data_IF_254025959146
#
_entry.id   IF_254025959146
#
_cell.length_a   1.000
_cell.length_b   1.000
_cell.length_c   1.000
_cell.angle_alpha   90.00
_cell.angle_beta   90.00
_cell.angle_gamma   90.00
#
_symmetry.space_group_name_H-M   'P 1'
#
loop_
_entity.id
_entity.type
_entity.pdbx_description
1 polymer ?
#
# COMPACT_ATOMS: atom_id res chain seq x y z
N UNK A 1 20.55 20.16 -19.51
CA UNK A 1 19.97 19.11 -20.27
C UNK A 1 18.73 18.56 -19.79
N UNK A 2 18.11 18.35 -18.78
CA UNK A 2 16.25 18.11 -18.53
C UNK A 2 15.39 19.05 -19.47
N UNK A 3 15.67 20.29 -19.58
CA UNK A 3 14.82 20.73 -20.74
C UNK A 3 14.63 20.43 -21.96
N UNK A 4 15.73 19.74 -22.68
CA UNK A 4 15.58 18.95 -24.19
C UNK A 4 15.05 18.12 -23.85
N UNK A 5 14.76 16.89 -22.80
CA UNK A 5 14.00 16.02 -22.59
C UNK A 5 12.98 15.71 -22.36
N UNK A 6 12.19 17.33 -22.08
CA UNK A 6 10.97 17.64 -22.38
C UNK A 6 10.67 17.83 -23.08
N UNK A 7 11.21 19.14 -23.95
CA UNK A 7 11.29 18.62 -25.78
C UNK A 7 11.04 17.89 -26.67
N UNK A 8 11.73 16.86 -26.55
CA UNK A 8 11.55 15.76 -27.10
C UNK A 8 10.56 15.08 -26.71
N UNK A 9 10.01 14.73 -25.56
CA UNK A 9 8.88 14.22 -25.09
C UNK A 9 7.66 15.03 -25.70
N UNK A 10 7.60 16.27 -25.71
CA UNK A 10 6.54 17.13 -26.26
C UNK A 10 6.41 16.74 -28.19
N UNK A 11 7.77 16.82 -28.60
CA UNK A 11 7.64 16.68 -29.95
C UNK A 11 7.41 14.67 -30.23
N UNK A 12 7.48 14.25 -29.58
CA UNK A 12 6.77 13.04 -29.76
C UNK A 12 5.38 12.71 -29.74
N UNK A 13 5.04 13.36 -28.93
CA UNK A 13 3.71 13.57 -28.41
C UNK A 13 2.60 14.73 -29.38
N UNK A 14 3.43 15.39 -29.76
CA UNK A 14 2.69 16.39 -31.28
C UNK A 14 2.91 15.38 -32.74
N UNK A 15 3.62 14.43 -32.94
CA UNK A 15 3.93 13.69 -33.73
C UNK A 15 2.97 12.52 -34.22
N UNK A 16 3.06 11.75 -32.33
CA UNK A 16 1.72 10.99 -33.00
C UNK A 16 -0.08 11.72 -32.65
N UNK A 17 0.01 12.76 -32.01
CA UNK A 17 -1.14 13.28 -32.67
C UNK A 17 -1.64 14.15 -34.00
N UNK A 18 -0.22 14.41 -34.16
CA UNK A 18 -0.37 14.73 -36.20
C UNK A 18 -0.98 13.27 -37.09
N UNK A 19 -0.47 12.07 -36.52
CA UNK A 19 -0.87 11.13 -36.98
C UNK A 19 -2.28 10.95 -37.06
N UNK A 20 -2.70 11.05 -35.82
CA UNK A 20 -4.20 10.61 -35.23
C UNK A 20 -4.91 11.08 -35.86
N UNK A 21 -5.09 12.42 -35.58
CA UNK A 21 -5.66 13.99 -36.70
C UNK A 21 -5.55 13.66 -38.15
N UNK A 22 -4.46 12.45 -38.65
CA UNK A 22 -5.15 12.27 -40.13
C UNK A 22 -3.96 13.72 -41.10
N UNK A 23 -3.39 14.50 -40.20
CA UNK A 23 -2.72 16.01 -40.37
C UNK A 23 -0.98 15.41 -41.07
N UNK A 24 -0.45 14.02 -40.44
CA UNK A 24 0.27 13.67 -40.41
C UNK A 24 0.44 12.37 -41.32
N UNK A 25 1.32 11.60 -42.19
CA UNK A 25 1.49 11.03 -43.12
C UNK A 25 2.29 9.59 -42.33
N UNK A 26 2.19 8.75 -42.67
CA UNK A 26 2.82 7.37 -41.74
C UNK A 26 4.45 7.60 -42.33
N UNK A 27 4.63 7.80 -43.65
CA UNK A 27 6.10 8.10 -43.59
C UNK A 27 6.53 9.79 -43.61
N UNK A 28 6.05 10.93 -43.03
CA UNK A 28 6.55 11.60 -41.95
C UNK A 28 6.51 12.04 -40.89
N UNK A 29 5.55 10.67 -40.09
CA UNK A 29 6.23 10.02 -39.09
C UNK A 29 6.93 9.36 -38.65
N UNK A 30 7.53 8.72 -39.59
CA UNK A 30 8.91 7.79 -39.36
C UNK A 30 10.15 8.67 -39.72
N UNK A 31 9.73 9.53 -40.35
CA UNK A 31 11.27 11.07 -40.51
C UNK A 31 11.24 11.65 -39.48
N UNK A 32 9.91 11.99 -38.61
CA UNK A 32 9.94 12.74 -37.07
C UNK A 32 10.72 11.90 -36.24
N UNK A 33 10.01 10.55 -36.02
CA UNK A 33 10.58 9.02 -35.18
C UNK A 33 12.12 9.28 -35.30
N UNK A 34 12.82 9.68 -36.73
CA UNK A 34 14.34 9.37 -37.05
C UNK A 34 14.86 10.36 -36.22
N UNK A 35 14.30 11.91 -36.53
CA UNK A 35 14.68 13.06 -36.09
C UNK A 35 14.77 12.81 -34.58
N UNK A 36 13.71 12.75 -34.15
CA UNK A 36 14.26 12.55 -32.32
C UNK A 36 14.52 11.46 -31.88
N UNK A 37 15.17 10.89 -32.76
CA UNK A 37 15.93 9.91 -32.34
C UNK A 37 17.42 9.70 -32.27
N UNK A 38 17.43 10.83 -33.53
CA UNK A 38 18.66 11.35 -33.17
C UNK A 38 19.30 12.58 -32.59
N UNK A 39 18.37 13.01 -32.45
CA UNK A 39 18.08 14.46 -31.16
C UNK A 39 18.43 13.78 -29.58
N UNK A 40 17.75 12.45 -29.19
CA UNK A 40 17.57 11.62 -28.07
C UNK A 40 19.36 11.23 -28.04
N UNK A 41 19.77 10.57 -29.14
CA UNK A 41 21.51 9.95 -29.39
C UNK A 41 22.13 10.95 -28.82
N UNK A 42 21.78 12.44 -29.59
CA UNK A 42 22.87 13.60 -29.43
C UNK A 42 22.92 13.98 -27.76
N UNK A 43 21.91 13.86 -27.50
CA UNK A 43 21.47 14.37 -26.27
C UNK A 43 21.98 13.51 -24.98
N UNK A 44 22.16 11.88 -25.09
CA UNK A 44 22.90 10.86 -24.47
C UNK A 44 24.54 11.08 -24.70
N UNK A 45 24.90 11.52 -25.85
CA UNK A 45 26.36 11.19 -26.18
C UNK A 45 27.08 12.45 -25.39
N UNK A 46 26.41 13.63 -25.43
CA UNK A 46 26.69 15.00 -24.70
C UNK A 46 26.62 15.07 -23.44
N UNK A 47 26.11 13.86 -22.56
CA UNK A 47 26.06 13.57 -21.25
C UNK A 47 27.85 13.42 -20.88
N UNK A 48 27.70 14.20 -19.47
CA UNK A 48 29.12 14.10 -18.62
C UNK A 48 28.70 13.50 -17.35
N UNK A 49 29.92 13.18 -16.76
CA UNK A 49 29.66 12.93 -15.43
C UNK A 49 29.14 13.91 -14.57
N UNK A 50 29.46 15.40 -15.04
CA UNK A 50 28.47 16.29 -13.75
C UNK A 50 27.17 16.37 -14.30
N UNK A 51 26.71 16.15 -15.57
CA UNK A 51 25.26 16.04 -15.17
C UNK A 51 24.52 15.06 -14.57
N UNK A 52 25.19 14.03 -13.89
CA UNK A 52 24.72 13.22 -12.89
C UNK A 52 24.77 13.33 -11.56
N UNK A 53 25.88 14.52 -11.55
CA UNK A 53 26.08 15.23 -9.85
C UNK A 53 24.81 16.03 -10.42
N UNK A 54 23.73 15.48 -8.76
CA UNK A 54 22.29 16.60 -8.48
C UNK A 54 23.15 17.15 -7.55
N UNK A 55 23.06 18.66 -8.17
CA UNK A 55 23.33 19.92 -6.95
C UNK A 55 22.54 19.63 -5.73
N UNK A 56 23.06 19.69 -5.01
CA UNK A 56 22.89 18.95 -3.00
C UNK A 56 21.53 20.48 -3.20
N UNK A 57 20.55 20.47 -3.64
CA UNK A 57 19.26 20.83 -3.55
C UNK A 57 19.47 20.55 -2.01
N UNK A 58 19.00 21.57 -0.83
CA UNK A 58 18.52 21.10 0.85
C UNK A 58 17.80 20.37 0.31
N UNK A 59 17.54 18.99 1.45
CA UNK A 59 17.30 17.70 1.03
C UNK A 59 15.50 18.55 0.66
N UNK A 60 14.95 18.28 -0.29
CA UNK A 60 13.09 17.64 0.17
C UNK A 60 12.74 16.89 1.38
N UNK A 61 12.31 17.79 2.43
CA UNK A 61 12.31 16.58 4.01
C UNK A 61 11.87 15.27 3.26
N UNK A 62 12.63 14.50 3.74
CA UNK A 62 13.31 13.22 2.95
C UNK A 62 11.83 12.46 2.82
N UNK A 63 11.21 12.58 1.58
CA UNK A 63 10.22 11.94 1.26
C UNK A 63 10.51 10.55 0.47
N UNK A 64 10.89 9.76 1.28
CA UNK A 64 10.99 8.17 1.02
C UNK A 64 10.12 7.78 0.24
N UNK A 65 9.94 7.01 -1.03
CA UNK A 65 9.39 6.55 -1.51
C UNK A 65 9.35 4.91 -1.20
N UNK A 66 7.28 4.22 -1.27
CA UNK A 66 7.72 3.42 -0.30
C UNK A 66 6.55 2.42 -1.20
N UNK A 67 5.98 1.33 -1.26
CA UNK A 67 5.17 0.53 -1.60
C UNK A 67 3.98 0.06 -0.97
N UNK A 68 2.89 0.16 -1.48
CA UNK A 68 1.75 -0.46 -0.45
C UNK A 68 1.40 -1.67 -1.72
N UNK A 69 0.85 -2.12 -0.68
CA UNK A 69 0.22 -3.30 -1.45
C UNK A 69 -0.87 -3.50 -0.59
N UNK A 70 -2.06 -4.07 -1.36
CA UNK A 70 -3.66 -4.41 -0.38
C UNK A 70 -4.20 -5.34 -1.29
N UNK A 71 -4.41 -5.93 -0.27
CA UNK A 71 -5.80 -7.76 -0.67
C UNK A 71 -7.07 -7.07 -0.23
N UNK A 72 -7.74 -6.72 -1.36
CA UNK A 72 -9.43 -6.43 -1.18
C UNK A 72 -9.96 -6.84 -1.97
N UNK A 73 -10.96 -8.45 -1.91
CA UNK A 73 -11.32 -8.75 -3.02
C UNK A 73 -12.62 -8.34 -3.68
N UNK A 74 -12.62 -8.06 -4.68
CA UNK A 74 -13.63 -7.17 -5.73
C UNK A 74 -14.86 -7.84 -5.72
N UNK A 75 -14.82 -9.16 -5.15
CA UNK A 75 -16.27 -9.98 -4.45
C UNK A 75 -16.31 -10.85 -3.34
N UNK A 76 -17.22 -10.01 -2.66
CA UNK A 76 -17.80 -10.59 -1.07
C UNK A 76 -18.60 -11.25 -0.71
N UNK A 77 -19.00 -11.93 -0.02
CA UNK A 77 -20.75 -12.78 0.13
C UNK A 77 -21.01 -12.41 1.48
N UNK A 78 -22.48 -12.06 1.19
CA UNK A 78 -23.32 -11.45 2.29
C UNK A 78 -23.16 -11.90 3.21
N UNK A 79 -22.69 -10.82 4.70
CA UNK A 79 -22.66 -11.86 6.08
C UNK A 79 -21.36 -13.07 6.29
N UNK A 80 -20.49 -13.11 5.74
CA UNK A 80 -19.68 -13.85 5.45
C UNK A 80 -17.97 -12.57 5.75
N UNK A 81 -17.51 -12.78 6.89
CA UNK A 81 -16.35 -12.09 6.87
C UNK A 81 -15.14 -12.38 6.04
N UNK A 82 -14.93 -11.72 5.71
CA UNK A 82 -13.41 -11.61 4.55
C UNK A 82 -12.31 -10.54 5.18
N UNK A 83 -10.87 -11.29 5.10
CA UNK A 83 -9.99 -10.92 5.87
C UNK A 83 -9.26 -9.65 4.38
N UNK A 84 -8.73 -8.53 4.65
CA UNK A 84 -8.27 -7.83 4.27
C UNK A 84 -7.08 -7.31 4.61
N UNK A 85 -6.08 -7.05 3.86
CA UNK A 85 -4.74 -7.31 4.29
C UNK A 85 -4.03 -5.73 3.80
N UNK A 86 -3.49 -5.00 4.25
CA UNK A 86 -2.89 -3.60 3.67
C UNK A 86 -1.54 -4.05 4.16
N UNK A 87 -0.40 -3.65 3.38
CA UNK A 87 0.91 -3.92 3.23
C UNK A 87 1.26 -2.00 3.19
N UNK A 88 2.68 -2.00 4.02
CA UNK A 88 3.86 -1.07 3.75
C UNK A 88 5.40 -1.56 3.78
N UNK A 89 5.98 -0.97 2.76
CA UNK A 89 7.22 -1.21 3.05
C UNK A 89 7.77 -0.10 2.42
N UNK A 90 9.38 0.16 2.68
CA UNK A 90 9.91 1.04 1.85
C UNK A 90 10.71 0.50 0.57
N UNK A 91 10.80 -0.77 0.58
CA UNK A 91 11.02 -1.54 -0.38
C UNK A 91 9.86 -2.27 -1.04
N UNK A 92 10.20 -3.06 -2.47
CA UNK A 92 9.05 -3.97 -3.21
C UNK A 92 9.53 -4.79 -2.87
N UNK A 93 10.67 -5.73 -2.86
CA UNK A 93 11.03 -6.83 -2.28
C UNK A 93 10.87 -7.55 -1.15
N UNK A 94 10.58 -6.69 0.17
CA UNK A 94 9.92 -6.92 1.23
C UNK A 94 8.52 -6.66 1.54
N UNK A 95 7.54 -6.32 0.68
CA UNK A 95 5.98 -6.37 0.41
C UNK A 95 5.49 -7.90 0.11
N UNK A 96 6.39 -8.61 -1.28
CA UNK A 96 5.96 -9.46 -1.67
C UNK A 96 6.40 -10.83 -1.06
N UNK A 97 7.06 -10.27 0.15
CA UNK A 97 7.65 -11.72 1.05
C UNK A 97 6.34 -12.16 1.82
N UNK A 98 5.93 -13.66 1.46
CA UNK A 98 5.36 -14.33 2.13
C UNK A 98 3.97 -14.41 2.04
N UNK A 99 3.23 -14.05 0.08
CA UNK A 99 2.32 -13.67 -0.31
C UNK A 99 2.17 -13.93 -1.43
N UNK A 100 1.18 -15.34 -2.12
CA UNK A 100 1.23 -15.51 -3.42
C UNK A 100 0.41 -14.14 -4.36
N UNK A 101 1.27 -13.93 -5.18
CA UNK A 101 0.70 -12.89 -5.71
C UNK A 101 -0.06 -13.28 -6.71
N UNK A 102 -1.67 -12.78 -6.25
CA UNK A 102 -2.82 -13.69 -6.91
C UNK A 102 -3.82 -12.27 -7.98
N UNK A 103 -4.64 -12.14 -8.78
CA UNK A 103 -4.87 -11.27 -9.60
C UNK A 103 -5.80 -10.32 -8.34
N UNK A 104 -6.04 -10.45 -7.01
CA UNK A 104 -6.54 -9.53 -6.12
C UNK A 104 -5.85 -8.68 -5.19
N UNK A 105 -4.47 -8.90 -5.87
CA UNK A 105 -2.98 -8.26 -4.73
C UNK A 105 -2.95 -6.70 -6.20
N UNK A 106 -2.75 -5.49 -5.53
CA UNK A 106 -2.57 -4.60 -6.03
C UNK A 106 -1.24 -3.72 -5.56
N UNK A 107 -0.05 -3.80 -5.89
CA UNK A 107 1.14 -3.07 -5.37
C UNK A 107 1.10 -1.83 -6.32
N UNK A 108 1.33 -0.36 -5.36
CA UNK A 108 1.06 0.96 -5.99
C UNK A 108 2.42 1.86 -5.38
N UNK A 109 2.81 2.70 -5.47
CA UNK A 109 3.68 3.23 -5.35
C UNK A 109 3.59 4.53 -4.65
N UNK A 110 3.76 4.80 -3.29
CA UNK A 110 3.67 5.34 -2.71
C UNK A 110 4.20 6.78 -1.69
N UNK A 111 4.35 7.65 -1.21
CA UNK A 111 5.28 8.54 -0.79
C UNK A 111 5.01 8.02 0.92
N UNK A 112 5.80 7.59 1.87
CA UNK A 112 6.19 7.06 2.84
C UNK A 112 6.59 7.82 3.68
N UNK A 113 6.42 7.60 5.28
CA UNK A 113 6.93 8.35 6.00
C UNK A 113 7.68 7.40 7.21
N UNK A 114 8.41 7.54 8.17
CA UNK A 114 8.80 6.37 9.55
C UNK A 114 7.62 6.40 10.29
N UNK A 115 6.75 6.71 10.11
CA UNK A 115 4.99 6.87 11.23
C UNK A 115 3.73 7.08 9.82
N UNK A 116 2.84 5.74 9.97
CA UNK A 116 2.03 5.52 8.55
C UNK A 116 0.54 4.90 9.41
N UNK A 117 -0.49 5.77 9.06
CA UNK A 117 -1.78 5.32 9.32
C UNK A 117 -2.55 4.87 8.37
N UNK A 118 -3.36 3.69 8.70
CA UNK A 118 -4.15 2.53 7.76
C UNK A 118 -5.65 2.81 8.26
N UNK A 119 -6.27 3.41 7.56
CA UNK A 119 -7.99 2.80 7.52
C UNK A 119 -8.77 2.59 6.03
N UNK A 120 -9.70 1.69 7.20
CA UNK A 120 -10.48 1.62 6.25
C UNK A 120 -11.86 1.71 6.40
N UNK A 121 -12.82 2.67 5.32
CA UNK A 121 -13.63 3.15 6.05
C UNK A 121 -14.91 2.57 4.48
N UNK A 122 -16.16 2.96 5.11
CA UNK A 122 -17.49 2.35 4.54
C UNK A 122 -18.26 4.14 4.36
N UNK A 123 -17.90 4.39 2.96
CA UNK A 123 -18.58 5.89 2.74
C UNK A 123 -20.06 5.41 2.22
N UNK A 124 -20.93 5.07 2.45
CA UNK A 124 -21.93 4.38 1.58
C UNK A 124 -22.95 5.32 2.70
N UNK A 125 -24.29 5.58 2.12
CA UNK A 125 -25.11 6.55 3.24
C UNK A 125 -25.58 5.40 4.05
N UNK A 126 -26.09 3.94 3.67
CA UNK A 126 -26.55 3.16 4.14
C UNK A 126 -25.24 2.08 4.87
N UNK A 127 -24.96 1.79 5.76
CA UNK A 127 -24.02 1.13 6.02
C UNK A 127 -23.65 -0.38 5.23
N UNK A 128 -22.81 -0.40 4.42
CA UNK A 128 -22.89 -1.75 3.57
C UNK A 128 -21.53 -2.90 4.24
N UNK A 129 -21.22 -2.44 5.01
CA UNK A 129 -19.92 -2.82 5.23
C UNK A 129 -20.04 -2.94 7.03
N UNK A 130 -19.43 -4.13 8.04
CA UNK A 130 -18.99 -3.91 9.25
C UNK A 130 -17.35 -3.94 9.26
N UNK A 131 -16.73 -3.17 9.74
CA UNK A 131 -15.14 -3.61 9.56
C UNK A 131 -14.62 -3.49 10.67
N UNK A 132 -14.03 -4.21 11.37
CA UNK A 132 -13.41 -4.70 12.82
C UNK A 132 -11.67 -4.72 12.56
N UNK A 133 -10.49 -4.35 13.67
CA UNK A 133 -9.29 -4.44 13.45
C UNK A 133 -8.78 -4.60 14.60
N UNK A 134 -7.90 -5.63 14.54
CA UNK A 134 -7.46 -5.60 16.18
C UNK A 134 -5.97 -5.07 15.76
N UNK A 135 -5.22 -4.59 14.87
CA UNK A 135 -3.84 -3.78 14.48
C UNK A 135 -4.10 -2.40 15.24
N UNK A 136 -3.05 -1.77 15.58
CA UNK A 136 -3.11 -0.17 16.02
C UNK A 136 -2.91 0.43 14.35
N UNK A 137 -3.83 1.38 14.41
CA UNK A 137 -3.97 2.29 13.29
C UNK A 137 -2.67 2.82 13.28
N UNK A 138 -1.81 3.94 14.14
CA UNK A 138 -0.89 3.76 13.62
C UNK A 138 0.25 2.78 14.12
N UNK A 139 1.01 2.87 12.66
CA UNK A 139 2.67 1.71 13.14
C UNK A 139 3.69 2.78 12.63
N UNK A 140 4.92 2.12 13.09
CA UNK A 140 6.05 2.40 12.17
C UNK A 140 6.50 1.64 10.82
N UNK A 141 7.02 2.81 10.33
CA UNK A 141 7.54 1.39 8.59
C UNK A 141 8.96 1.78 9.17
N UNK A 142 9.55 0.45 8.75
CA UNK A 142 11.04 0.27 8.89
C UNK A 142 11.90 -0.33 7.52
N UNK A 143 13.06 -0.24 7.54
CA UNK A 143 13.80 -0.11 6.13
C UNK A 143 13.64 -1.65 5.67
N UNK A 144 13.63 -2.45 6.30
CA UNK A 144 13.94 -4.01 5.36
C UNK A 144 12.40 -4.60 6.21
N UNK A 145 11.82 -4.18 6.49
CA UNK A 145 10.70 -5.10 6.90
C UNK A 145 9.24 -4.26 6.24
N UNK A 146 8.14 -5.15 6.28
CA UNK A 146 6.78 -4.75 5.83
C UNK A 146 5.66 -4.34 7.32
N UNK A 147 5.43 -3.69 7.47
CA UNK A 147 4.06 -2.96 8.09
C UNK A 147 2.60 -3.74 7.65
N UNK A 148 2.21 -4.45 8.43
CA UNK A 148 0.55 -5.36 8.02
C UNK A 148 0.11 -4.27 9.24
N UNK A 149 -1.40 -4.14 8.68
CA UNK A 149 -2.47 -3.84 9.09
C UNK A 149 -3.82 -4.91 8.82
N UNK A 150 -4.59 -5.87 9.46
CA UNK A 150 -5.27 -6.45 9.14
C UNK A 150 -6.64 -6.65 9.67
N UNK A 151 -7.58 -5.93 8.66
CA UNK A 151 -9.63 -5.74 8.89
C UNK A 151 -10.08 -6.98 8.42
N UNK A 152 -11.04 -7.09 9.21
CA UNK A 152 -11.72 -8.18 8.70
C UNK A 152 -13.36 -7.28 8.22
N UNK A 153 -13.83 -7.70 7.34
CA UNK A 153 -15.00 -6.82 6.30
C UNK A 153 -15.88 -7.71 6.27
N UNK A 154 -16.85 -7.77 7.08
CA UNK A 154 -18.34 -8.44 7.11
C UNK A 154 -19.29 -7.23 5.93
N UNK A 155 -19.58 -7.56 4.58
CA UNK A 155 -20.56 -7.23 4.17
C UNK A 155 -22.08 -7.56 4.69
N UNK A 156 -23.08 -6.66 4.46
CA UNK A 156 -24.00 -6.65 5.14
C UNK A 156 -25.22 -6.49 4.10
N UNK A 157 -25.02 -6.25 3.08
CA UNK A 157 -25.94 -5.73 2.18
C UNK A 157 -25.49 -6.36 0.77
N UNK A 158 -26.69 -7.01 0.18
CA UNK A 158 -25.94 -7.07 -1.60
C UNK A 158 -26.09 -5.82 -2.59
N UNK A 159 -25.63 -6.08 -3.59
CA UNK A 159 -25.00 -5.14 -4.26
C UNK A 159 -23.63 -4.54 -4.69
N UNK A 160 -23.39 -3.68 -5.50
CA UNK A 160 -22.20 -3.05 -5.98
C UNK A 160 -21.34 -1.78 -5.30
N UNK A 161 -20.62 -1.76 -4.18
CA UNK A 161 -20.71 -1.08 -2.91
C UNK A 161 -19.09 -0.42 -2.61
N UNK A 162 -18.81 0.90 -2.75
CA UNK A 162 -17.76 1.49 -2.44
C UNK A 162 -16.85 1.42 -1.21
N UNK A 163 -15.54 0.74 -1.05
CA UNK A 163 -14.51 1.08 0.33
C UNK A 163 -13.88 1.71 -0.05
N UNK A 164 -13.31 2.38 1.03
CA UNK A 164 -12.51 3.59 0.69
C UNK A 164 -11.01 3.17 1.87
N UNK A 165 -9.91 3.06 1.12
CA UNK A 165 -8.53 2.91 1.67
C UNK A 165 -8.55 3.91 2.10
N UNK A 166 -8.22 4.78 3.11
CA UNK A 166 -7.41 5.75 4.12
C UNK A 166 -5.96 5.57 4.65
N UNK A 167 -4.83 6.16 3.67
CA UNK A 167 -3.41 5.98 4.43
C UNK A 167 -3.04 7.52 4.62
N UNK A 168 -2.86 7.41 5.82
CA UNK A 168 -2.33 8.66 6.50
C UNK A 168 -0.80 8.75 6.62
N UNK A 169 -0.47 9.65 5.99
CA UNK A 169 1.68 9.83 6.36
C UNK A 169 1.71 11.14 7.49
N UNK A 170 2.15 10.65 8.61
CA UNK A 170 2.57 11.27 9.67
C UNK A 170 3.95 12.08 9.58
N UNK A 171 4.23 13.21 9.31
CA UNK A 171 5.26 14.11 9.16
C UNK A 171 5.72 14.88 10.45
N UNK A 172 6.80 14.69 11.03
CA UNK A 172 6.89 16.07 12.10
C UNK A 172 7.53 16.97 11.64
N UNK A 173 7.01 17.93 11.75
CA UNK A 173 7.73 19.26 10.58
C UNK A 173 7.65 20.39 11.86
N UNK A 174 8.73 20.80 12.26
CA UNK A 174 9.39 21.77 12.91
C UNK A 174 8.67 21.52 14.25
N UNK A 175 8.81 20.14 14.91
CA UNK A 175 8.23 19.68 15.56
C UNK A 175 6.85 19.91 16.32
N UNK A 176 6.13 19.76 14.93
CA UNK A 176 4.35 19.38 14.98
C UNK A 176 4.33 18.48 13.96
N UNK A 177 3.02 17.69 14.60
CA UNK A 177 2.66 16.17 13.59
C UNK A 177 2.01 17.07 12.64
N UNK A 178 2.32 16.77 11.11
CA UNK A 178 1.76 17.25 10.08
C UNK A 178 1.11 15.66 9.43
N UNK A 179 -0.05 15.82 9.05
CA UNK A 179 -0.56 14.51 8.48
C UNK A 179 -1.50 14.71 6.85
N UNK A 180 -0.98 13.76 6.33
CA UNK A 180 -1.14 13.38 5.16
C UNK A 180 -1.88 12.70 4.64
N UNK A 181 -3.20 13.06 3.92
CA UNK A 181 -4.10 11.74 3.43
C UNK A 181 -4.12 11.18 2.38
N UNK A 182 -3.95 10.19 1.95
CA UNK A 182 -3.84 9.19 0.56
C UNK A 182 -5.10 8.47 0.51
N UNK A 183 -6.15 8.49 -0.31
CA UNK A 183 -7.78 7.72 -0.39
C UNK A 183 -7.85 7.14 -1.74
N UNK A 184 -8.22 5.90 -1.29
CA UNK A 184 -8.45 5.18 -2.68
C UNK A 184 -9.56 4.54 -2.54
N UNK A 185 -10.77 4.14 -3.51
CA UNK A 185 -12.02 3.96 -3.76
C UNK A 185 -11.62 2.48 -4.92
N UNK A 186 -12.10 1.59 -3.75
CA UNK A 186 -12.33 0.00 -4.11
C UNK A 186 -13.85 -0.41 -4.50
N UNK A 187 -14.61 -1.11 -5.51
CA UNK A 187 -15.73 -1.11 -5.91
C UNK A 187 -15.73 -2.72 -5.70
N UNK A 188 -16.79 -2.98 -4.53
CA UNK A 188 -16.76 -4.47 -4.26
C UNK A 188 -18.22 -5.03 -4.49
N UNK A 189 -18.25 -6.06 -5.20
CA UNK A 189 -19.61 -6.77 -5.42
C UNK A 189 -19.73 -7.84 -4.51
N UNK A 190 -20.73 -7.23 -3.69
CA UNK A 190 -21.61 -8.07 -2.70
C UNK A 190 -22.10 -9.11 -3.19
N UNK A 191 -22.19 -10.51 -2.97
CA UNK A 191 -23.13 -11.73 -3.61
C UNK A 191 -23.68 -12.41 -2.99
N UNK A 192 -25.03 -12.81 -2.66
CA UNK A 192 -25.66 -13.92 -1.86
C UNK A 192 -24.93 -15.15 -2.20
N UNK A 193 -24.66 -15.63 -3.07
CA UNK A 193 -24.52 -16.90 -3.18
C UNK A 193 -22.64 -16.79 -4.18
N UNK A 194 -22.59 -18.25 -3.71
CA UNK A 194 -21.12 -18.58 -4.27
C UNK A 194 -20.57 -18.74 -5.86
N UNK A 195 -19.68 -18.48 -6.62
CA UNK A 195 -19.33 -18.82 -7.46
C UNK A 195 -18.70 -20.11 -7.06
N UNK A 196 -18.84 -21.32 -7.43
CA UNK A 196 -18.46 -22.40 -7.12
C UNK A 196 -17.45 -22.88 -8.09
N UNK A 197 -16.43 -22.65 -7.57
CA UNK A 197 -15.16 -23.39 -8.38
C UNK A 197 -15.33 -24.59 -8.42
N UNK A 198 -15.76 -25.04 -9.52
CA UNK A 198 -15.62 -26.83 -9.73
C UNK A 198 -14.42 -26.50 -9.92
N UNK A 199 -13.71 -27.56 -9.30
CA UNK A 199 -11.82 -27.90 -9.44
C UNK A 199 -12.58 -28.76 -10.92
N UNK A 200 -11.71 -27.59 -12.17
CA UNK A 200 -11.39 -28.29 -13.40
C UNK A 200 -10.36 -29.43 -13.00
N UNK A 201 -11.09 -30.59 -12.94
CA UNK A 201 -10.19 -32.09 -13.33
C UNK A 201 -9.02 -31.64 -14.18
N UNK A 202 -7.94 -31.55 -13.52
CA UNK A 202 -6.65 -31.67 -14.32
C UNK A 202 -7.16 -33.20 -15.30
N UNK A 203 -7.27 -33.26 -16.32
CA UNK A 203 -7.16 -34.42 -17.10
C UNK A 203 -5.46 -34.75 -17.12
N UNK A 204 -5.47 -36.01 -16.25
CA UNK A 204 -3.84 -36.73 -16.63
C UNK A 204 -4.45 -37.06 -18.10
N UNK A 205 -3.31 -37.15 -18.51
CA UNK A 205 -2.86 -37.09 -20.06
C UNK A 205 -2.46 -38.75 -20.43
N UNK A 206 -3.27 -39.70 -19.55
CA UNK A 206 -2.99 -41.55 -19.71
C UNK A 206 -4.52 -41.45 -20.57
N UNK A 207 -3.87 -41.61 -22.44
CA UNK A 207 -4.94 -41.99 -23.00
C UNK A 207 -4.63 -43.79 -23.06
N UNK A 208 -5.36 -44.40 -22.32
CA UNK A 208 -6.23 -45.88 -21.87
C UNK A 208 -6.90 -45.92 -23.41
N UNK A 209 -5.83 -46.79 -24.57
CA UNK A 209 -6.19 -47.02 -26.19
C UNK A 209 -6.91 -48.44 -25.28
N UNK A 210 -7.85 -48.68 -25.37
CA UNK A 210 -8.91 -50.06 -25.21
C UNK A 210 -8.71 -50.07 -27.39
N UNK A 211 -8.10 -51.35 -27.26
CA UNK A 211 -8.10 -52.41 -28.43
C UNK A 211 -9.20 -53.31 -28.33
N UNK A 212 -10.19 -53.13 -29.34
CA UNK A 212 -10.91 -54.27 -29.53
C UNK A 212 -10.39 -55.42 -30.10
N UNK A 213 -10.09 -57.02 -29.14
CA UNK A 213 -9.59 -57.78 -30.34
C UNK A 213 -10.48 -57.94 -31.60
N UNK A 214 -9.38 -58.18 -33.15
CA UNK A 214 -10.11 -58.97 -34.05
C UNK A 214 -11.03 -60.07 -34.23
N UNK A 215 -12.33 -59.81 -34.44
CA UNK A 215 -13.42 -61.03 -34.71
C UNK A 215 -13.62 -61.04 -36.17
N UNK A 216 -12.71 -61.90 -36.81
CA UNK A 216 -13.14 -62.36 -37.61
C UNK A 216 -14.40 -62.27 -38.86
N UNK A 217 -14.59 -62.19 -39.96
CA UNK A 217 -16.11 -61.56 -40.74
C UNK A 217 -17.08 -62.96 -41.18
N UNK A 218 -17.69 -63.13 -40.34
CA UNK A 218 -18.66 -64.09 -41.10
C UNK A 218 -19.83 -63.34 -41.88
N UNK A 219 -19.97 -63.53 -43.16
CA UNK A 219 -21.02 -63.36 -44.17
C UNK A 219 -21.52 -64.72 -44.25
N UNK A 220 -22.79 -64.50 -44.75
CA UNK A 220 -23.40 -64.83 -45.80
C UNK A 220 -24.93 -63.98 -45.85
N UNK A 221 -25.91 -63.97 -46.70
CA UNK A 221 -26.35 -63.77 -47.81
C UNK A 221 -27.60 -63.39 -48.22
N UNK A 222 -27.82 -62.29 -49.53
CA UNK A 222 -29.18 -61.94 -50.07
C UNK A 222 -30.12 -61.26 -49.81
N UNK A 223 -31.06 -60.78 -50.94
CA UNK A 223 -32.26 -60.14 -51.38
C UNK A 223 -32.18 -59.40 -51.80
N UNK A 224 -32.14 -58.48 -52.19
CA UNK A 224 -33.38 -57.96 -53.48
C UNK A 224 -33.43 -56.20 -53.67
N UNK A 225 -33.20 -55.83 -54.99
CA UNK A 225 -34.02 -55.42 -55.56
C UNK A 225 -34.85 -53.69 -55.34
N UNK A 226 -34.14 -52.78 -56.03
CA UNK A 226 -34.59 -51.72 -56.43
C UNK A 226 -35.91 -50.72 -56.06
N UNK A 227 -36.02 -49.90 -57.10
CA UNK A 227 -35.76 -48.81 -56.04
C UNK A 227 -36.89 -47.61 -56.55
N UNK A 228 -37.33 -45.97 -56.82
CA UNK A 228 -37.77 -45.01 -57.61
C UNK A 228 -38.92 -44.60 -56.60
N UNK A 229 -39.45 -43.67 -57.18
CA UNK A 229 -39.97 -41.92 -57.33
C UNK A 229 -40.90 -41.27 -56.36
N UNK A 230 -40.60 -40.31 -56.64
CA UNK A 230 -40.85 -38.52 -55.85
C UNK A 230 -43.10 -38.90 -56.25
N UNK A 231 -43.38 -37.41 -55.83
CA UNK A 231 -43.20 -36.40 -54.90
C UNK A 231 -45.36 -35.91 -54.69
N UNK A 232 -45.21 -35.29 -53.49
CA UNK A 232 -46.44 -34.33 -54.32
C UNK A 232 -46.95 -33.79 -53.08
N UNK A 233 -47.37 -32.36 -52.95
CA UNK A 233 -48.88 -31.37 -52.62
C UNK A 233 -48.63 -31.67 -50.80
N UNK A 234 -49.27 -30.59 -50.41
CA UNK A 234 -49.62 -29.03 -50.33
C UNK A 234 -49.60 -28.12 -49.21
N UNK A 235 -49.57 -26.82 -49.11
CA UNK A 235 -50.45 -25.74 -48.17
C UNK A 235 -49.43 -25.22 -46.88
N UNK A 236 -49.47 -23.85 -47.73
CA UNK A 236 -50.29 -22.54 -47.65
C UNK A 236 -50.25 -22.16 -46.62
N UNK A 237 -50.67 -21.02 -46.19
CA UNK A 237 -49.69 -19.95 -46.53
C UNK A 237 -50.23 -18.91 -45.99
N UNK A 238 -49.36 -17.73 -45.63
CA UNK A 238 -49.35 -16.26 -46.49
C UNK A 238 -49.56 -14.97 -45.28
N UNK A 239 -48.89 -14.30 -44.68
CA UNK A 239 -48.51 -12.73 -44.69
C UNK A 239 -49.18 -11.85 -43.60
N UNK A 240 -48.04 -11.65 -42.77
CA UNK A 240 -47.18 -10.63 -42.92
C UNK A 240 -47.92 -8.87 -42.93
N UNK A 241 -47.32 -8.04 -42.66
CA UNK A 241 -47.57 -6.17 -42.71
C UNK A 241 -48.78 -5.73 -41.90
N UNK A 242 -48.68 -4.85 -40.59
CA UNK A 242 -48.68 -3.36 -41.19
C UNK A 242 -48.48 -2.47 -39.44
N UNK A 243 -47.56 -1.85 -39.43
CA UNK A 243 -47.39 -0.94 -38.30
C UNK A 243 -48.58 0.66 -38.55
N UNK A 244 -49.27 1.51 -37.27
CA UNK A 244 -48.83 2.89 -37.23
C UNK A 244 -49.22 3.26 -35.70
N UNK A 245 -48.65 4.19 -35.49
CA UNK A 245 -48.78 5.11 -34.08
C UNK A 245 -49.93 5.83 -34.34
N UNK A 246 -50.05 6.25 -32.91
CA UNK A 246 -50.93 7.53 -32.32
C UNK A 246 -52.51 7.04 -31.71
N UNK A 247 -52.36 7.18 -30.18
CA UNK A 247 -53.04 8.74 -29.43
C UNK A 247 -54.04 8.35 -28.93
N UNK A 248 -54.34 9.12 -27.89
CA UNK A 248 -55.67 9.93 -27.27
C UNK A 248 -57.24 8.40 -27.16
N UNK A 249 -57.22 8.22 -25.80
CA UNK A 249 -58.29 9.22 -24.97
C UNK A 249 -58.32 8.89 -23.62
N UNK A 250 -58.06 9.18 -22.61
CA UNK A 250 -58.26 8.89 -21.22
C UNK A 250 -59.90 9.91 -20.84
N UNK A 251 -60.46 9.03 -19.76
CA UNK A 251 -61.16 9.85 -19.07
C UNK A 251 -61.07 9.99 -17.55
N UNK A 252 -60.78 11.43 -17.28
CA UNK A 252 -61.17 12.14 -16.32
C UNK A 252 -61.71 11.61 -14.85
N UNK A 253 -61.37 12.19 -13.57
CA UNK A 253 -61.88 12.04 -12.53
C UNK A 253 -61.08 13.90 -12.24
N UNK A 254 -62.38 14.75 -11.52
CA UNK A 254 -61.72 16.06 -10.88
C UNK A 254 -62.47 15.92 -9.34
N UNK A 255 -62.46 17.05 -8.89
CA UNK A 255 -61.25 17.21 -7.27
C UNK A 255 -62.51 17.54 -6.33
N UNK A 256 -61.64 17.25 -4.77
CA UNK A 256 -62.87 17.54 -3.73
C UNK A 256 -62.10 18.87 -2.93
N UNK A 257 -62.46 19.80 -2.70
CA UNK A 257 -62.30 20.95 -2.20
C UNK A 257 -61.03 21.23 -0.71
N UNK A 258 -60.80 22.89 -0.46
CA UNK A 258 -60.08 22.88 0.62
C UNK A 258 -60.73 23.42 1.84
N UNK A 259 -59.59 23.77 2.63
CA UNK A 259 -58.77 24.08 2.85
C UNK A 259 -57.62 24.32 4.48
N UNK A 260 -57.12 24.93 5.19
CA UNK A 260 -55.99 26.33 4.59
C UNK A 260 -54.78 26.09 5.30
N UNK A 261 -54.08 26.37 4.72
CA UNK A 261 -52.62 27.02 4.63
C UNK A 261 -52.41 27.97 6.22
N UNK A 262 -51.32 28.12 6.70
CA UNK A 262 -50.43 29.15 7.30
C UNK A 262 -49.33 29.32 7.10
N UNK A 263 -48.97 30.82 6.86
CA UNK A 263 -48.03 31.36 6.08
C UNK A 263 -46.49 31.56 6.88
N UNK A 264 -45.97 31.84 6.06
CA UNK A 264 -44.16 31.52 6.28
C UNK A 264 -43.97 33.06 6.57
N UNK A 265 -43.49 33.46 7.62
CA UNK A 265 -42.20 34.58 7.75
C UNK A 265 -41.20 34.00 8.30
N UNK A 266 -40.00 34.92 8.41
CA UNK A 266 -38.40 34.55 8.05
C UNK A 266 -38.10 34.82 9.78
N UNK A 267 -37.40 34.14 10.68
CA UNK A 267 -36.17 33.98 11.58
C UNK A 267 -35.03 33.52 11.49
N UNK A 268 -33.78 34.71 11.00
CA UNK A 268 -32.30 34.78 11.16
C UNK A 268 -31.62 33.58 12.19
N UNK A 269 -30.52 33.44 12.57
CA UNK A 269 -29.85 32.34 12.72
C UNK A 269 -29.26 32.56 14.35
N UNK A 270 -30.04 31.70 15.33
CA UNK A 270 -29.37 31.53 16.63
C UNK A 270 -28.07 30.83 16.38
N UNK A 271 -26.74 31.37 16.70
CA UNK A 271 -25.27 30.77 17.11
C UNK A 271 -25.94 29.65 18.61
N UNK A 272 -25.46 28.91 18.61
CA UNK A 272 -25.11 27.88 19.62
C UNK A 272 -23.46 28.09 19.97
N UNK A 273 -23.88 28.41 21.50
CA UNK A 273 -22.67 28.69 22.01
C UNK A 273 -22.07 27.95 22.92
N UNK A 274 -21.19 27.08 22.95
CA UNK A 274 -21.04 25.89 23.35
C UNK A 274 -19.96 25.80 24.43
N UNK A 275 -20.41 26.08 25.34
CA UNK A 275 -20.34 26.50 26.91
C UNK A 275 -18.61 25.82 27.21
N UNK A 276 -17.06 25.69 27.34
CA UNK A 276 -16.50 24.94 27.82
C UNK A 276 -16.31 25.70 29.29
N UNK A 277 -17.03 24.39 29.85
CA UNK A 277 -16.56 24.56 31.67
C UNK A 277 -15.09 24.20 32.03
N UNK A 278 -14.25 25.01 32.21
CA UNK A 278 -13.21 25.00 33.23
C UNK A 278 -13.48 24.03 34.62
N UNK A 279 -12.67 23.07 34.54
CA UNK A 279 -12.61 22.22 35.85
C UNK A 279 -11.01 22.19 35.95
N UNK A 280 -10.34 23.41 37.06
CA UNK A 280 -9.11 23.31 37.55
C UNK A 280 -9.45 23.10 38.96
N UNK A 281 -8.82 22.06 39.66
CA UNK A 281 -8.90 22.09 40.60
C UNK A 281 -8.04 20.30 41.36
N UNK A 282 -6.41 19.91 41.98
CA UNK A 282 -6.09 21.13 43.04
C UNK A 282 -5.13 19.81 43.37
N UNK A 283 -3.56 20.14 43.13
CA UNK A 283 -2.79 19.25 43.84
C UNK A 283 -3.18 18.20 45.34
N UNK A 284 -3.05 16.97 45.42
CA UNK A 284 -2.72 16.58 46.75
C UNK A 284 -1.46 15.60 46.83
N UNK A 285 -0.43 16.26 47.27
CA UNK A 285 1.11 14.98 47.70
C UNK A 285 0.56 14.55 48.68
N UNK A 286 0.88 13.30 48.94
CA UNK A 286 1.12 12.31 50.15
C UNK A 286 1.81 11.31 49.70
N UNK A 287 3.28 11.60 50.49
CA UNK A 287 4.01 10.70 50.18
C UNK A 287 4.09 9.50 51.41
N UNK A 288 4.00 8.36 51.50
CA UNK A 288 4.62 7.61 52.61
C UNK A 288 4.72 5.88 52.12
N UNK A 289 6.08 6.20 51.72
CA UNK A 289 6.67 4.30 51.93
C UNK A 289 6.11 3.33 52.00
N UNK A 290 6.45 2.36 51.60
CA UNK A 290 6.74 0.61 51.56
C UNK A 290 7.97 0.19 51.03
N UNK A 291 9.05 -0.16 51.67
CA UNK A 291 10.36 -0.64 51.56
C UNK A 291 9.75 -2.14 51.64
N UNK A 292 9.83 -3.14 51.32
CA UNK A 292 10.18 -4.51 51.62
C UNK A 292 9.44 -5.56 50.78
N UNK A 293 10.84 -6.12 50.15
CA UNK A 293 11.42 -7.73 50.28
C UNK A 293 10.38 -8.83 49.20
N UNK A 294 11.01 -8.83 48.15
CA UNK A 294 11.82 -10.09 47.54
C UNK A 294 10.82 -11.46 47.82
N UNK A 295 10.99 -12.32 46.94
CA UNK A 295 10.95 -13.11 46.32
C UNK A 295 9.24 -13.78 45.34
N UNK A 296 9.94 -13.32 44.37
CA UNK A 296 9.54 -15.18 43.33
C UNK A 296 10.39 -14.89 42.28
N UNK A 297 11.48 -15.59 42.58
CA UNK A 297 12.49 -16.29 41.08
C UNK A 297 11.91 -17.56 41.63
N UNK A 298 11.18 -17.68 39.56
CA UNK A 298 11.71 -18.49 38.84
C UNK A 298 11.08 -18.24 37.36
N UNK A 299 11.97 -18.72 36.24
CA UNK A 299 13.00 -19.39 36.54
C UNK A 299 14.03 -19.52 34.55
N UNK A 300 15.06 -19.12 34.28
CA UNK A 300 15.64 -19.02 32.87
C UNK A 300 16.88 -18.79 33.38
N UNK A 301 17.57 -19.77 33.98
CA UNK A 301 18.75 -20.04 33.71
C UNK A 301 19.20 -20.78 32.66
N UNK A 302 19.66 -20.05 31.58
CA UNK A 302 20.42 -20.74 30.20
C UNK A 302 21.93 -21.06 30.52
N UNK A 303 21.92 -21.88 30.67
CA UNK A 303 23.14 -22.51 30.91
C UNK A 303 24.62 -21.78 30.06
N UNK A 304 25.32 -21.18 30.21
CA UNK A 304 26.48 -20.27 29.41
C UNK A 304 27.80 -21.34 29.43
N UNK A 305 27.90 -22.39 28.34
CA UNK A 305 29.11 -23.09 28.36
C UNK A 305 30.28 -22.49 28.52
N UNK A 306 31.38 -22.39 29.30
CA UNK A 306 32.44 -21.42 29.24
C UNK A 306 33.37 -21.84 28.00
N UNK A 307 33.28 -21.12 27.12
CA UNK A 307 34.63 -21.27 25.97
C UNK A 307 34.16 -20.42 25.04
N UNK A 308 34.27 -19.19 25.37
CA UNK A 308 34.84 -18.00 24.17
C UNK A 308 34.69 -16.74 24.54
N UNK A 309 34.95 -16.18 25.58
CA UNK A 309 35.10 -14.79 26.59
C UNK A 309 36.18 -13.95 25.12
N UNK A 310 35.23 -13.03 24.49
CA UNK A 310 35.52 -12.06 23.63
C UNK A 310 35.07 -11.29 22.92
N UNK A 311 33.58 -11.52 22.28
CA UNK A 311 32.77 -10.93 21.80
C UNK A 311 31.61 -11.36 21.69
N UNK A 312 30.76 -10.99 23.05
CA UNK A 312 29.65 -11.29 22.95
C UNK A 312 28.80 -10.77 21.87
N UNK A 313 27.72 -11.87 21.02
CA UNK A 313 27.12 -11.22 19.90
C UNK A 313 26.33 -10.27 20.15
N UNK A 314 25.96 -9.39 18.80
CA UNK A 314 24.98 -8.28 18.54
C UNK A 314 23.74 -7.72 19.64
N UNK A 315 23.69 -8.95 20.54
CA UNK A 315 22.03 -9.04 21.25
C UNK A 315 22.58 -8.36 22.90
N UNK A 316 23.82 -8.81 22.70
CA UNK A 316 24.52 -8.72 24.20
C UNK A 316 25.19 -7.58 24.21
N UNK A 317 25.50 -7.08 23.42
CA UNK A 317 25.94 -5.57 22.98
C UNK A 317 24.61 -4.53 23.40
N UNK A 318 23.82 -5.12 22.29
CA UNK A 318 22.98 -3.80 22.48
C UNK A 318 22.27 -3.36 24.01
N UNK A 319 22.36 -4.96 24.67
CA UNK A 319 21.41 -4.80 25.74
C UNK A 319 22.61 -3.86 26.72
N UNK A 320 23.55 -4.12 26.55
CA UNK A 320 24.46 -3.64 27.89
C UNK A 320 24.62 -2.31 27.02
N UNK A 321 24.36 -2.08 26.02
CA UNK A 321 24.82 -0.40 25.50
C UNK A 321 23.03 0.24 26.11
N UNK A 322 22.10 -0.26 26.27
CA UNK A 322 21.15 -0.10 26.90
C UNK A 322 20.72 0.53 28.15
N UNK A 323 21.68 -0.42 28.80
CA UNK A 323 21.86 -0.52 30.31
C UNK A 323 23.00 1.13 30.74
N UNK A 324 23.84 0.91 29.94
CA UNK A 324 24.94 2.41 29.71
C UNK A 324 24.01 3.54 29.27
N UNK A 325 23.28 4.06 28.23
CA UNK A 325 22.65 4.84 28.03
C UNK A 325 21.69 5.32 28.72
N UNK A 326 21.12 3.96 29.70
CA UNK A 326 20.33 4.37 31.24
C UNK A 326 21.07 4.93 32.31
N UNK A 327 22.12 4.75 32.61
CA UNK A 327 22.86 4.85 33.57
C UNK A 327 23.12 6.92 33.15
N UNK A 328 23.83 6.80 32.10
CA UNK A 328 24.45 7.66 31.40
C UNK A 328 25.04 8.92 32.02
N UNK A 329 26.43 8.30 32.31
CA UNK A 329 27.65 8.44 33.50
C UNK A 329 28.76 8.31 32.51
N UNK A 330 29.82 8.94 32.50
CA UNK A 330 31.11 9.33 31.75
C UNK A 330 32.22 8.14 32.20
N UNK A 331 31.85 7.56 33.06
CA UNK A 331 32.93 6.44 33.12
C UNK A 331 32.01 5.18 32.59
N UNK A 332 30.66 5.10 32.60
CA UNK A 332 29.78 4.00 32.04
C UNK A 332 30.30 3.93 30.42
N UNK A 333 30.22 5.17 29.74
CA UNK A 333 30.70 5.58 28.70
C UNK A 333 31.93 4.81 28.01
N UNK A 334 32.82 5.65 28.85
CA UNK A 334 34.48 4.82 28.61
C UNK A 334 34.67 3.65 28.75
N UNK A 335 33.79 3.28 29.90
CA UNK A 335 33.90 2.11 30.32
C UNK A 335 33.45 0.86 28.84
N UNK A 336 32.50 1.34 28.33
CA UNK A 336 31.90 1.25 27.03
C UNK A 336 32.68 0.84 26.12
N UNK A 337 32.87 1.84 25.44
CA UNK A 337 34.10 2.41 24.58
C UNK A 337 35.43 1.25 24.35
N UNK A 338 36.02 1.23 25.53
CA UNK A 338 37.04 0.11 25.77
C UNK A 338 36.44 -0.94 25.99
N UNK A 339 35.43 -1.57 26.35
CA UNK A 339 35.16 -2.92 25.62
C UNK A 339 34.53 -3.21 24.30
N UNK A 340 34.15 -2.18 23.54
CA UNK A 340 33.40 -2.88 22.35
C UNK A 340 33.99 -1.80 21.37
N UNK A 341 35.25 -1.67 21.28
CA UNK A 341 35.37 -0.16 19.99
C UNK A 341 35.52 -0.04 18.62
N UNK A 342 34.43 -1.72 17.74
CA UNK A 342 34.46 -1.81 16.97
C UNK A 342 33.21 -2.15 16.89
N UNK A 343 32.12 -1.79 17.99
CA UNK A 343 30.40 -2.03 18.10
C UNK A 343 29.85 -0.30 17.24
N UNK A 344 29.05 -0.65 16.53
CA UNK A 344 28.07 0.61 16.07
C UNK A 344 27.67 1.29 17.61
N UNK A 345 27.36 0.58 18.64
CA UNK A 345 26.92 1.34 19.62
C UNK A 345 28.08 2.22 20.53
N UNK A 346 29.73 1.88 20.07
CA UNK A 346 30.34 2.35 20.87
C UNK A 346 30.66 3.70 19.80
N UNK A 347 30.65 3.77 18.25
CA UNK A 347 30.37 4.73 17.91
C UNK A 347 29.52 5.96 18.53
N UNK A 348 28.20 5.88 18.94
CA UNK A 348 27.44 6.51 19.70
C UNK A 348 27.71 6.63 21.54
N UNK A 349 28.74 5.47 22.15
CA UNK A 349 28.59 6.07 22.89
C UNK A 349 29.97 6.92 23.12
N UNK A 350 30.64 7.57 22.18
CA UNK A 350 31.99 8.44 22.01
C UNK A 350 31.56 9.64 21.40
N UNK A 351 30.41 9.88 20.74
CA UNK A 351 29.77 11.22 20.53
C UNK A 351 29.38 11.46 21.55
N UNK A 352 28.39 10.75 22.23
CA UNK A 352 27.59 11.23 24.06
C UNK A 352 28.60 11.60 24.59
N UNK A 353 29.80 10.97 25.05
CA UNK A 353 31.25 11.12 26.00
C UNK A 353 31.49 12.54 25.59
N UNK A 354 31.52 12.53 23.92
CA UNK A 354 31.92 14.15 23.57
C UNK A 354 31.33 14.97 23.75
N UNK A 355 29.92 14.71 23.64
CA UNK A 355 29.03 15.96 23.71
C UNK A 355 28.80 16.68 25.09
N UNK A 356 28.91 15.41 26.45
CA UNK A 356 28.56 15.44 27.56
C UNK A 356 29.80 16.31 28.17
N UNK A 357 30.86 15.99 27.93
CA UNK A 357 32.10 16.43 28.56
C UNK A 357 32.50 17.92 27.46
N UNK A 358 32.00 18.11 26.11
CA UNK A 358 32.13 19.02 25.69
C UNK A 358 34.03 19.23 25.47
N UNK A 359 34.98 18.60 25.86
CA UNK A 359 36.28 18.28 25.23
C UNK A 359 36.83 17.87 23.90
N UNK A 360 37.43 19.31 23.12
CA UNK A 360 37.99 18.88 22.44
C UNK A 360 39.28 17.42 21.78
N UNK A 361 39.29 16.68 23.18
CA UNK A 361 40.00 15.48 22.79
C UNK A 361 39.15 14.17 22.44
N UNK A 362 37.87 14.33 22.26
CA UNK A 362 37.08 13.22 22.66
C UNK A 362 36.46 13.35 20.97
N UNK A 363 36.25 15.21 20.56
CA UNK A 363 35.69 15.29 19.26
C UNK A 363 37.06 14.39 18.25
N UNK A 364 37.92 15.04 18.63
CA UNK A 364 39.26 14.31 17.59
C UNK A 364 39.31 12.82 17.49
N UNK A 365 39.39 12.28 18.83
CA UNK A 365 39.40 10.65 18.86
C UNK A 365 38.24 10.21 17.67
N UNK A 366 36.79 10.59 17.90
CA UNK A 366 35.57 10.70 17.81
C UNK A 366 36.08 10.58 16.08
N UNK A 367 36.38 11.76 15.30
CA UNK A 367 37.13 12.13 13.79
C UNK A 367 38.20 11.08 13.44
N UNK A 368 39.21 10.74 14.10
CA UNK A 368 40.11 9.55 13.99
C UNK A 368 39.71 8.60 13.97
N UNK A 369 39.03 8.00 14.62
CA UNK A 369 37.97 6.35 14.71
C UNK A 369 37.36 6.18 14.36
N UNK A 370 36.34 7.14 13.55
CA UNK A 370 35.10 7.25 12.70
C UNK A 370 34.90 8.25 11.57
N UNK A 371 36.13 8.18 10.97
CA UNK A 371 36.28 9.50 9.63
C UNK A 371 34.79 9.31 8.53
N UNK A 372 34.10 8.28 8.61
CA UNK A 372 32.61 8.37 7.90
C UNK A 372 31.57 8.22 9.11
N UNK A 373 31.60 8.35 10.14
CA UNK A 373 30.53 7.88 11.36
C UNK A 373 29.82 8.85 10.87
N UNK A 374 28.14 9.03 11.92
CA UNK A 374 27.58 9.72 11.14
C UNK A 374 27.13 10.76 12.09
N UNK A 375 28.18 11.38 12.66
CA UNK A 375 28.24 13.08 13.19
C UNK A 375 29.69 13.38 12.83
N UNK A 376 30.35 12.93 12.28
CA UNK A 376 31.94 13.54 11.38
C UNK A 376 31.00 15.24 11.39
N UNK A 377 30.19 15.93 10.74
CA UNK A 377 30.24 16.83 9.57
C UNK A 377 29.79 17.46 11.60
N UNK A 378 29.10 17.29 12.65
CA UNK A 378 29.21 17.87 13.90
C UNK A 378 30.03 17.98 14.75
N UNK A 379 30.99 17.23 14.85
CA UNK A 379 32.21 16.82 15.61
C UNK A 379 33.27 18.02 14.94
N UNK A 380 33.35 18.18 13.53
CA UNK A 380 34.01 19.13 12.82
C UNK A 380 33.72 20.55 12.68
N UNK A 381 32.60 20.81 13.11
CA UNK A 381 31.89 22.26 13.77
C UNK A 381 32.48 22.80 14.52
N UNK A 382 32.28 21.56 15.39
CA UNK A 382 32.69 21.69 16.90
C UNK A 382 34.08 22.31 17.26
N UNK A 383 35.09 21.47 16.30
CA UNK A 383 36.46 21.82 16.56
C UNK A 383 36.65 23.35 16.13
N UNK A 384 36.14 23.45 14.56
CA UNK A 384 36.09 24.67 14.01
C UNK A 384 35.65 25.85 14.99
N UNK A 385 34.64 25.74 16.40
CA UNK A 385 33.95 26.89 16.60
C UNK A 385 34.60 27.64 17.65
N UNK A 386 35.80 26.89 18.27
CA UNK A 386 36.55 27.40 19.24
C UNK A 386 37.73 27.79 19.03
#
# INVERSE_FOLDING_TARGET
KSKLLVNLRARLNEANRGRIAGTLSNEQLQLEYNRIRMSLLETIDALTTDDFRQPMAQPPGNRKKGYLLHKIPPQMQVEKEEECIIRLAYEQAAIVQDIELSEEVEVKQITVSKIMQAELIDPNAEPAFAIRTYSDEEQFLQEEEYTEWKFWVKPLREGTFNLLLKISVVEVVEGKERTRNLTWEEKVQIITETPQLEPAFKESGVNLSYQPAEAEPFSPPGAEEEPRVSPRITGSGKKEVASRLEEMIQPTYRPGPGAPVPRAEPSAPRRSRINIRRLSIAATVLVVVGVALSQLHFFTTEQTTPGDVRNPGPVAIEKEWEDTRARNDEKSLEDFIEKYPDSEQAEEALWELARKTGEQRYYKQYLEQYPKGKYVEEAQKFLGRN
#
